data_IF_868214437590
#
_entry.id   IF_868214437590
#
_cell.length_a   1.000
_cell.length_b   1.000
_cell.length_c   1.000
_cell.angle_alpha   90.00
_cell.angle_beta   90.00
_cell.angle_gamma   90.00
#
_symmetry.space_group_name_H-M   'P 1'
#
loop_
_entity.id
_entity.type
_entity.pdbx_description
1 polymer ?
#
# COMPACT_ATOMS: atom_id res chain seq x y z
N UNK A 1 -11.18 -27.96 42.64
CA UNK A 1 -12.43 -28.78 41.32
C UNK A 1 -11.26 -28.22 40.52
N UNK A 2 -10.33 -28.60 39.06
CA UNK A 2 -9.63 -27.84 37.84
C UNK A 2 -11.51 -27.70 36.77
N UNK A 3 -11.36 -26.48 36.56
CA UNK A 3 -11.90 -26.16 35.97
C UNK A 3 -11.45 -26.70 34.20
N UNK A 4 -12.19 -27.77 34.01
CA UNK A 4 -12.10 -28.36 32.72
C UNK A 4 -12.75 -27.53 31.53
N UNK A 5 -12.03 -26.29 30.72
CA UNK A 5 -12.16 -26.06 29.70
C UNK A 5 -12.07 -27.32 28.90
N UNK A 6 -13.27 -27.27 28.08
CA UNK A 6 -13.05 -28.31 26.60
C UNK A 6 -12.24 -27.02 25.63
N UNK A 7 -11.33 -27.40 24.84
CA UNK A 7 -10.86 -27.23 23.75
C UNK A 7 -11.45 -27.85 22.61
N UNK A 8 -12.11 -26.80 22.44
CA UNK A 8 -13.46 -27.00 21.32
C UNK A 8 -12.64 -26.68 19.90
N UNK A 9 -11.46 -26.82 19.48
CA UNK A 9 -10.75 -26.97 18.31
C UNK A 9 -10.17 -27.82 18.18
N UNK A 10 -10.28 -29.16 17.48
CA UNK A 10 -9.76 -30.41 16.88
C UNK A 10 -8.30 -29.67 16.26
N UNK A 11 -7.04 -30.19 17.24
CA UNK A 11 -6.00 -29.68 16.36
C UNK A 11 -5.38 -30.41 15.00
N UNK A 12 -6.56 -30.53 13.84
CA UNK A 12 -6.33 -31.03 12.72
C UNK A 12 -7.20 -29.79 11.80
N UNK A 13 -7.88 -28.84 12.27
CA UNK A 13 -8.62 -28.35 11.05
C UNK A 13 -8.38 -26.42 11.35
N UNK A 14 -7.43 -26.39 12.01
CA UNK A 14 -7.15 -24.64 12.24
C UNK A 14 -6.50 -24.01 10.61
N UNK A 15 -7.15 -23.92 9.79
CA UNK A 15 -6.95 -23.26 8.26
C UNK A 15 -5.46 -22.45 8.43
N UNK A 16 -4.96 -21.56 9.64
CA UNK A 16 -3.82 -21.30 9.48
C UNK A 16 -2.24 -22.31 9.67
N UNK A 17 -2.52 -23.07 10.57
CA UNK A 17 -1.67 -24.10 10.51
C UNK A 17 -0.97 -24.32 9.35
N UNK A 18 -1.12 -24.29 7.90
CA UNK A 18 -0.52 -24.57 6.69
C UNK A 18 0.53 -23.14 6.53
N UNK A 19 0.24 -22.01 7.04
CA UNK A 19 0.65 -20.43 6.87
C UNK A 19 2.06 -20.75 6.49
N UNK A 20 2.91 -20.60 6.20
CA UNK A 20 4.48 -20.61 6.72
C UNK A 20 4.77 -18.97 6.89
N UNK A 21 4.83 -18.94 8.38
CA UNK A 21 5.59 -17.70 8.18
C UNK A 21 6.66 -17.07 7.94
N UNK A 22 7.07 -15.88 7.95
CA UNK A 22 8.93 -15.86 7.48
C UNK A 22 9.30 -15.82 8.87
N UNK A 23 10.67 -16.17 8.19
CA UNK A 23 11.45 -16.30 9.89
C UNK A 23 12.55 -15.52 9.45
N UNK A 24 13.51 -15.02 10.65
CA UNK A 24 14.56 -14.13 10.19
C UNK A 24 15.87 -15.00 9.48
N UNK A 25 16.41 -14.53 8.21
CA UNK A 25 17.59 -15.40 7.92
C UNK A 25 16.33 -15.61 6.36
N UNK A 26 15.43 -15.41 6.32
CA UNK A 26 14.34 -16.23 5.19
C UNK A 26 14.25 -15.13 4.08
N UNK A 27 14.39 -15.41 2.69
CA UNK A 27 14.51 -14.39 1.76
C UNK A 27 13.08 -13.74 1.89
N UNK A 28 13.07 -12.69 1.29
CA UNK A 28 12.59 -11.49 1.43
C UNK A 28 11.05 -12.28 1.11
N UNK A 29 9.74 -12.14 1.72
CA UNK A 29 8.36 -13.22 0.80
C UNK A 29 7.97 -12.74 -0.15
N UNK A 30 7.56 -13.84 -1.23
CA UNK A 30 6.97 -13.56 -2.48
C UNK A 30 6.09 -12.22 -2.73
N UNK A 31 5.15 -12.15 -1.92
CA UNK A 31 3.85 -11.25 -1.46
C UNK A 31 4.60 -10.18 -1.89
N UNK A 32 5.66 -9.68 -0.57
CA UNK A 32 5.82 -8.17 -0.57
C UNK A 32 6.84 -7.86 -2.07
N UNK A 33 7.55 -9.25 -2.63
CA UNK A 33 7.91 -8.76 -4.34
C UNK A 33 7.00 -8.23 -5.26
N UNK A 34 5.90 -8.78 -4.66
CA UNK A 34 4.87 -9.22 -5.94
C UNK A 34 3.99 -7.75 -5.26
N UNK A 35 3.75 -7.10 -4.26
CA UNK A 35 2.82 -6.30 -3.80
C UNK A 35 3.93 -4.93 -4.23
N UNK A 36 5.33 -5.14 -4.28
CA UNK A 36 6.31 -3.97 -4.42
C UNK A 36 6.27 -3.72 -6.10
N UNK A 37 6.79 -5.02 -6.39
CA UNK A 37 6.60 -4.59 -8.33
C UNK A 37 5.59 -4.05 -9.10
N UNK A 38 3.59 -4.53 -8.42
CA UNK A 38 2.84 -3.70 -8.86
C UNK A 38 2.37 -2.46 -7.96
N UNK A 39 3.27 -1.73 -6.93
CA UNK A 39 2.74 -0.33 -6.55
C UNK A 39 4.24 0.56 -7.09
N UNK A 40 4.87 -0.15 -7.02
CA UNK A 40 6.01 0.38 -8.79
C UNK A 40 5.13 0.82 -10.07
N UNK A 41 4.90 -0.06 -10.84
CA UNK A 41 3.88 -0.48 -12.01
C UNK A 41 2.36 0.47 -11.97
N UNK A 42 1.93 0.31 -10.98
CA UNK A 42 0.76 1.55 -11.22
C UNK A 42 1.17 2.73 -10.92
N UNK A 43 2.11 2.85 -9.95
CA UNK A 43 2.67 4.41 -9.71
C UNK A 43 3.06 4.84 -10.64
N UNK A 44 3.35 4.34 -11.59
CA UNK A 44 4.38 5.02 -12.79
C UNK A 44 2.78 4.92 -13.59
N UNK A 45 2.18 4.06 -13.69
CA UNK A 45 0.88 4.35 -15.06
C UNK A 45 0.21 5.86 -14.38
N UNK A 46 -0.38 5.67 -12.80
CA UNK A 46 -0.65 6.75 -12.47
C UNK A 46 0.16 8.21 -12.68
N UNK A 47 1.30 8.41 -12.84
CA UNK A 47 2.22 9.47 -13.14
C UNK A 47 1.64 9.86 -14.38
N UNK A 48 1.76 8.54 -15.12
CA UNK A 48 1.49 8.64 -16.65
C UNK A 48 0.21 8.91 -17.62
N UNK A 49 -0.63 8.68 -16.73
CA UNK A 49 -2.40 8.97 -17.00
C UNK A 49 -2.34 10.21 -16.59
N UNK A 50 -1.42 11.14 -14.88
CA UNK A 50 -1.85 12.03 -14.53
C UNK A 50 -1.54 13.58 -15.72
N UNK A 51 -0.13 13.40 -16.02
CA UNK A 51 0.69 13.97 -17.29
C UNK A 51 -0.43 14.48 -18.43
N UNK A 52 -1.19 12.94 -18.83
CA UNK A 52 -1.68 12.85 -19.78
C UNK A 52 -2.98 14.11 -19.86
N UNK A 53 -3.45 13.87 -18.31
CA UNK A 53 -4.96 14.82 -17.50
C UNK A 53 -4.19 15.89 -17.69
N UNK A 54 -3.32 16.25 -17.08
CA UNK A 54 -2.64 17.87 -17.00
C UNK A 54 -2.90 18.48 -18.52
N UNK A 55 -2.14 17.44 -19.13
CA UNK A 55 -1.59 18.37 -20.85
C UNK A 55 -3.10 18.07 -21.71
N UNK A 56 -3.93 17.22 -21.38
CA UNK A 56 -5.12 17.11 -22.38
C UNK A 56 -5.89 18.68 -22.77
N UNK A 57 -5.73 18.96 -24.52
CA UNK A 57 -6.70 20.12 -24.69
C UNK A 57 -7.88 19.11 -25.51
N UNK A 58 -8.95 20.27 -25.09
CA UNK A 58 -10.52 20.02 -25.97
C UNK A 58 -10.63 21.05 -27.27
N UNK A 59 -10.17 20.16 -28.39
CA UNK A 59 -10.46 20.99 -29.83
C UNK A 59 -11.58 21.16 -29.91
N UNK A 60 -12.71 21.17 -29.17
CA UNK A 60 -14.11 21.51 -29.33
C UNK A 60 -14.30 22.54 -29.09
N UNK A 61 -15.04 23.91 -30.03
CA UNK A 61 -15.36 24.62 -29.82
C UNK A 61 -17.12 24.75 -28.77
N UNK A 62 -17.25 25.58 -27.82
CA UNK A 62 -18.50 25.48 -27.03
C UNK A 62 -19.60 26.22 -28.20
N UNK A 63 -20.95 25.43 -28.23
CA UNK A 63 -22.00 26.00 -29.22
C UNK A 63 -21.93 26.91 -27.89
N UNK A 64 -22.46 27.24 -26.57
CA UNK A 64 -23.18 28.46 -26.02
C UNK A 64 -22.17 28.59 -24.83
N UNK A 65 -22.40 29.98 -24.39
CA UNK A 65 -21.69 30.05 -22.65
C UNK A 65 -22.05 29.12 -21.76
N UNK A 66 -22.97 28.20 -21.47
CA UNK A 66 -23.65 27.27 -20.69
C UNK A 66 -22.73 25.90 -20.94
N UNK A 67 -22.45 25.46 -22.28
CA UNK A 67 -21.70 24.64 -22.76
C UNK A 67 -20.23 24.54 -22.20
N UNK A 68 -19.56 26.36 -22.69
CA UNK A 68 -18.96 26.95 -22.16
C UNK A 68 -18.13 26.32 -20.67
N UNK A 69 -19.15 26.87 -19.90
CA UNK A 69 -18.84 26.95 -18.36
C UNK A 69 -18.35 25.41 -18.25
N UNK A 70 -19.68 24.14 -18.62
CA UNK A 70 -19.83 22.76 -18.48
C UNK A 70 -18.15 22.54 -18.39
N UNK A 71 -17.89 22.90 -19.84
CA UNK A 71 -16.14 22.26 -20.60
C UNK A 71 -15.19 22.60 -19.59
N UNK A 72 -15.28 23.72 -19.19
CA UNK A 72 -14.13 24.19 -17.86
C UNK A 72 -14.28 24.04 -16.70
N UNK A 73 -15.57 23.72 -16.24
CA UNK A 73 -15.87 22.53 -15.22
C UNK A 73 -15.20 21.25 -15.33
N UNK A 74 -15.36 20.99 -16.69
CA UNK A 74 -15.15 19.06 -16.77
C UNK A 74 -13.29 19.05 -16.32
N UNK A 75 -12.79 20.10 -17.05
CA UNK A 75 -11.28 20.52 -17.61
C UNK A 75 -10.86 20.16 -16.57
N UNK A 76 -11.32 21.38 -15.43
CA UNK A 76 -10.55 21.45 -14.23
C UNK A 76 -10.63 20.41 -13.02
N UNK A 77 -11.93 19.76 -13.13
CA UNK A 77 -11.87 18.49 -12.55
C UNK A 77 -10.91 17.37 -13.00
N UNK A 78 -10.74 16.86 -14.36
CA UNK A 78 -9.87 16.23 -15.27
C UNK A 78 -8.73 16.58 -14.07
N UNK A 79 -7.92 18.04 -14.67
CA UNK A 79 -6.27 18.18 -14.28
C UNK A 79 -6.24 18.48 -12.86
N UNK A 80 -6.81 18.83 -11.87
CA UNK A 80 -7.45 18.37 -10.41
C UNK A 80 -6.79 16.91 -9.98
N UNK A 81 -7.75 16.16 -10.64
CA UNK A 81 -7.37 14.61 -10.54
C UNK A 81 -6.30 13.69 -10.84
N UNK A 82 -5.76 14.69 -12.41
CA UNK A 82 -4.47 14.44 -13.11
C UNK A 82 -3.52 14.31 -11.77
N UNK A 83 -3.41 15.97 -11.40
CA UNK A 83 -2.12 16.20 -10.17
C UNK A 83 -2.34 15.11 -8.97
N UNK A 84 -3.43 14.75 -8.45
CA UNK A 84 -3.67 14.32 -7.48
C UNK A 84 -3.14 12.82 -7.66
N UNK A 85 -3.26 12.28 -8.97
CA UNK A 85 -2.60 10.89 -9.77
C UNK A 85 -1.26 11.22 -9.96
N UNK A 86 -0.47 12.30 -10.21
CA UNK A 86 0.95 12.16 -10.45
C UNK A 86 1.59 12.26 -8.88
N UNK A 87 0.91 13.28 -8.07
CA UNK A 87 1.66 13.11 -6.44
C UNK A 87 1.33 11.85 -6.27
N UNK A 88 0.04 11.23 -5.92
CA UNK A 88 0.16 10.12 -5.23
C UNK A 88 1.06 8.96 -6.51
N UNK A 89 0.75 8.93 -7.27
CA UNK A 89 1.89 7.92 -8.19
C UNK A 89 3.26 7.74 -7.37
N UNK A 90 3.75 9.33 -7.33
CA UNK A 90 5.23 9.51 -7.44
C UNK A 90 5.62 9.26 -5.90
N UNK A 91 4.22 9.15 -4.61
CA UNK A 91 4.90 8.68 -3.40
C UNK A 91 4.55 7.38 -3.72
N UNK A 92 3.72 6.65 -3.93
CA UNK A 92 3.82 5.18 -4.32
C UNK A 92 5.28 4.31 -4.79
N UNK A 93 5.41 5.86 -5.81
CA UNK A 93 6.82 4.66 -6.45
C UNK A 93 8.55 4.90 -5.23
N UNK A 94 8.08 5.91 -5.49
CA UNK A 94 9.15 6.84 -4.40
C UNK A 94 8.87 5.75 -2.56
N UNK A 95 8.00 5.52 -1.72
CA UNK A 95 8.34 4.59 -0.71
C UNK A 95 7.56 3.35 -0.78
N UNK A 96 7.74 2.63 -2.34
CA UNK A 96 7.96 1.10 -2.43
C UNK A 96 9.34 0.31 -2.26
N UNK A 97 10.01 1.02 -2.36
CA UNK A 97 11.20 0.33 -1.81
C UNK A 97 11.51 0.21 -0.62
N UNK A 98 10.98 0.93 0.39
CA UNK A 98 10.82 0.91 1.80
C UNK A 98 10.02 -0.19 2.13
N UNK A 99 8.76 -0.97 1.42
CA UNK A 99 7.90 -1.92 1.00
C UNK A 99 8.90 -3.23 1.43
N UNK A 100 9.79 -2.88 0.29
CA UNK A 100 10.47 -4.35 0.09
C UNK A 100 11.29 -4.66 1.26
N UNK A 101 12.00 -3.35 1.75
CA UNK A 101 13.28 -3.59 2.60
C UNK A 101 12.55 -3.52 4.10
N UNK A 102 11.16 -3.70 4.23
CA UNK A 102 10.63 -4.24 5.59
C UNK A 102 10.30 -3.03 6.27
N UNK A 103 10.18 -1.34 5.79
CA UNK A 103 9.85 -0.91 6.81
C UNK A 103 8.42 -0.61 7.18
N UNK A 104 8.21 -0.49 8.40
CA UNK A 104 6.88 -0.25 9.02
C UNK A 104 6.21 1.55 8.33
N UNK A 105 6.83 2.20 8.71
CA UNK A 105 6.32 3.37 8.30
C UNK A 105 6.05 3.35 7.11
N UNK A 106 7.10 3.53 6.25
CA UNK A 106 7.11 3.41 4.69
C UNK A 106 6.25 2.63 4.00
N UNK A 107 5.33 1.27 4.83
CA UNK A 107 4.31 0.29 4.11
C UNK A 107 3.00 1.44 4.65
N UNK A 108 3.00 1.94 6.15
CA UNK A 108 1.86 2.89 6.38
C UNK A 108 1.87 3.78 5.35
N UNK A 109 2.78 4.90 5.30
CA UNK A 109 2.65 5.96 4.30
C UNK A 109 1.95 5.05 3.03
N UNK A 110 2.65 4.03 2.37
CA UNK A 110 1.63 3.72 0.94
C UNK A 110 0.45 3.34 1.06
N UNK A 111 0.07 3.08 2.58
CA UNK A 111 -1.43 2.31 2.67
C UNK A 111 -2.20 3.59 2.54
N UNK A 112 -2.12 4.92 3.43
CA UNK A 112 -2.81 5.88 3.60
C UNK A 112 -2.76 6.57 2.32
N UNK A 113 -1.27 6.78 1.40
CA UNK A 113 -1.49 7.34 0.47
C UNK A 113 -2.10 6.71 -1.28
N UNK A 114 -1.98 5.24 -0.65
CA UNK A 114 -2.53 4.78 -1.98
C UNK A 114 -4.23 4.23 -1.57
N UNK A 115 -4.81 4.35 -0.23
CA UNK A 115 -5.88 4.44 -0.23
C UNK A 115 -6.90 5.94 -0.42
N UNK A 116 -5.81 6.75 -0.42
CA UNK A 116 -6.15 8.40 -1.09
C UNK A 116 -6.53 8.26 -2.29
N UNK A 117 -5.51 7.46 -3.36
CA UNK A 117 -5.60 7.09 -4.50
C UNK A 117 -6.71 6.95 -4.92
N UNK A 118 -6.95 5.61 -4.46
CA UNK A 118 -8.39 4.62 -4.56
C UNK A 118 -9.72 5.53 -4.40
N UNK A 119 -9.85 6.63 -3.47
CA UNK A 119 -10.72 6.54 -3.14
C UNK A 119 -10.97 8.30 -4.46
N UNK A 120 -9.98 8.91 -4.67
CA UNK A 120 -10.03 9.82 -5.89
C UNK A 120 -10.08 9.31 -7.61
N UNK A 121 -9.67 7.93 -7.93
CA UNK A 121 -9.99 7.01 -8.92
C UNK A 121 -11.36 6.88 -8.74
N UNK A 122 -12.20 6.37 -8.22
CA UNK A 122 -13.36 5.52 -7.51
C UNK A 122 -13.98 7.04 -7.96
N UNK A 123 -13.92 8.43 -6.75
CA UNK A 123 -15.16 9.37 -7.30
C UNK A 123 -14.56 9.86 -8.89
N UNK A 124 -13.77 9.83 -9.09
CA UNK A 124 -13.44 10.62 -11.15
C UNK A 124 -14.24 9.69 -11.89
N UNK A 125 -14.08 8.26 -11.53
CA UNK A 125 -14.91 7.71 -12.53
C UNK A 125 -16.48 7.40 -12.17
N UNK A 126 -17.21 7.13 -10.65
CA UNK A 126 -18.19 7.67 -10.34
C UNK A 126 -19.20 8.83 -10.95
N UNK A 127 -18.55 10.17 -10.79
CA UNK A 127 -18.77 11.47 -11.55
C UNK A 127 -18.35 11.77 -12.49
N UNK A 128 -18.02 10.73 -13.51
CA UNK A 128 -18.04 10.50 -14.77
C UNK A 128 -16.64 11.29 -15.41
N UNK A 129 -16.29 12.21 -14.70
CA UNK A 129 -14.89 12.82 -15.27
C UNK A 129 -13.92 11.96 -15.69
N UNK A 130 -13.14 10.46 -15.09
CA UNK A 130 -12.71 9.17 -15.51
C UNK A 130 -13.39 8.28 -16.73
N UNK A 131 -13.27 7.45 -17.38
CA UNK A 131 -13.06 6.51 -17.87
C UNK A 131 -13.17 5.14 -16.70
N UNK A 132 -13.95 3.63 -16.90
CA UNK A 132 -13.42 2.81 -16.60
C UNK A 132 -12.03 2.01 -15.97
N UNK A 133 -11.15 2.51 -16.78
CA UNK A 133 -9.66 1.88 -16.78
C UNK A 133 -9.61 2.55 -15.20
N UNK A 134 -9.21 3.74 -15.03
CA UNK A 134 -9.61 4.39 -13.43
C UNK A 134 -9.99 3.04 -12.12
N UNK A 135 -11.08 3.08 -12.30
CA UNK A 135 -11.65 2.05 -11.19
C UNK A 135 -10.78 0.50 -11.82
N UNK A 136 -10.25 -0.37 -12.78
CA UNK A 136 -9.77 -0.95 -12.65
C UNK A 136 -8.19 -0.87 -12.07
N UNK A 137 -7.94 0.36 -12.42
CA UNK A 137 -6.41 0.63 -11.81
C UNK A 137 -6.65 1.14 -9.75
N UNK A 138 -7.79 1.28 -9.30
CA UNK A 138 -8.47 0.79 -8.07
C UNK A 138 -7.92 -0.24 -7.35
N UNK A 139 -9.15 -1.14 -8.53
CA UNK A 139 -8.85 -1.99 -8.11
C UNK A 139 -7.36 -3.07 -7.58
N UNK A 140 -6.57 -2.78 -8.70
CA UNK A 140 -5.05 -3.54 -8.92
C UNK A 140 -4.35 -2.79 -7.70
N UNK A 141 -4.67 -1.77 -7.47
CA UNK A 141 -3.96 -0.80 -6.22
C UNK A 141 -4.85 -1.51 -4.91
N UNK A 142 -5.94 -1.80 -5.13
CA UNK A 142 -6.46 -2.50 -3.26
C UNK A 142 -6.01 -3.75 -3.06
N UNK A 143 -5.45 -4.56 -3.98
CA UNK A 143 -5.01 -5.87 -4.14
C UNK A 143 -3.83 -6.04 -4.22
N UNK A 144 -2.81 -4.91 -4.85
CA UNK A 144 -1.16 -4.61 -4.11
C UNK A 144 -1.12 -4.24 -2.45
N UNK A 145 -2.12 -3.03 -2.23
CA UNK A 145 -2.17 -3.17 -1.13
C UNK A 145 -2.38 -4.38 0.55
N UNK A 146 -3.31 -4.93 -0.40
CA UNK A 146 -3.78 -5.99 0.50
C UNK A 146 -2.72 -6.79 0.94
N UNK A 147 -1.89 -7.08 -0.57
CA UNK A 147 -0.66 -8.22 -0.31
C UNK A 147 0.68 -8.10 0.40
N UNK A 148 0.50 -6.66 0.54
CA UNK A 148 1.42 -5.93 1.36
C UNK A 148 1.03 -6.29 2.72
N UNK A 149 -0.16 -6.04 3.35
CA UNK A 149 -0.74 -6.37 4.48
C UNK A 149 -1.30 -7.70 5.06
N UNK A 150 -1.01 -8.32 4.61
CA UNK A 150 -1.49 -10.21 4.53
C UNK A 150 -0.61 -10.50 5.88
N UNK A 151 -1.30 -11.58 6.82
CA UNK A 151 -0.89 -11.52 8.07
C UNK A 151 0.58 -12.61 7.72
N UNK A 152 0.64 -13.45 7.12
CA UNK A 152 1.47 -14.14 6.58
C UNK A 152 3.38 -13.55 6.30
N UNK A 153 2.79 -12.24 6.13
CA UNK A 153 4.55 -11.23 6.02
C UNK A 153 4.51 -10.51 6.82
N UNK A 154 3.81 -10.36 7.74
CA UNK A 154 3.63 -9.20 9.19
C UNK A 154 5.67 -9.85 9.92
N UNK A 155 5.59 -10.65 9.85
CA UNK A 155 6.86 -10.91 11.08
C UNK A 155 7.85 -10.23 9.89
N UNK A 156 7.78 -10.34 8.55
CA UNK A 156 9.14 -9.75 8.25
C UNK A 156 9.13 -8.29 8.31
N UNK A 157 8.35 -7.61 8.23
CA UNK A 157 8.16 -6.12 8.80
C UNK A 157 8.40 -5.83 10.41
N UNK A 158 7.96 -6.81 11.06
CA UNK A 158 8.53 -6.68 12.81
C UNK A 158 10.02 -6.91 12.78
N UNK A 159 10.56 -7.67 11.79
CA UNK A 159 12.06 -7.78 12.09
C UNK A 159 13.02 -6.96 11.29
N UNK A 160 12.22 -6.16 10.45
CA UNK A 160 13.03 -4.86 9.61
C UNK A 160 13.13 -3.76 10.58
N UNK A 161 11.99 -3.57 11.80
CA UNK A 161 11.84 -2.65 12.73
C UNK A 161 13.35 -2.77 13.68
N UNK A 162 13.88 -3.51 14.35
CA UNK A 162 14.94 -3.91 15.04
C UNK A 162 16.17 -3.81 14.34
N UNK A 163 16.20 -3.28 13.02
CA UNK A 163 17.94 -3.31 12.46
C UNK A 163 17.83 -1.86 12.70
N UNK A 164 17.03 -0.70 13.05
CA UNK A 164 17.19 0.63 13.24
C UNK A 164 18.04 1.41 14.49
N UNK A 165 18.16 0.37 15.76
CA UNK A 165 18.91 0.44 16.97
C UNK A 165 20.44 -0.33 16.77
N UNK A 166 21.24 0.77 17.25
CA UNK A 166 22.12 0.34 17.47
C UNK A 166 22.39 -1.43 18.13
N UNK A 167 23.40 -2.31 17.44
CA UNK A 167 23.38 -3.47 18.20
C UNK A 167 23.45 -3.46 19.95
N UNK A 168 22.39 -4.30 20.42
CA UNK A 168 22.44 -4.10 21.95
C UNK A 168 23.91 -5.33 22.05
N UNK A 169 25.13 -4.50 21.81
CA UNK A 169 26.04 -5.33 22.78
C UNK A 169 25.91 -5.51 24.52
N UNK A 170 25.01 -6.83 23.56
CA UNK A 170 24.78 -8.08 25.07
C UNK A 170 26.23 -8.23 25.69
N UNK A 171 26.52 -7.59 26.67
CA UNK A 171 27.13 -7.67 27.73
C UNK A 171 26.08 -8.90 27.96
N UNK A 172 27.05 -9.98 28.10
CA UNK A 172 25.87 -11.64 28.72
C UNK A 172 26.15 -11.32 30.29
N UNK A 173 26.14 -10.49 30.69
CA UNK A 173 26.01 -10.47 32.03
C UNK A 173 24.27 -10.08 33.01
N UNK A 174 23.69 -11.13 32.69
CA UNK A 174 22.35 -11.13 33.48
C UNK A 174 22.71 -10.62 34.65
N UNK A 175 21.83 -9.29 35.31
CA UNK A 175 22.06 -9.14 36.54
C UNK A 175 21.64 -9.72 37.79
N UNK A 176 22.05 -11.04 37.81
CA UNK A 176 21.92 -11.61 39.22
C UNK A 176 22.70 -12.73 39.53
N UNK A 177 24.30 -12.21 39.07
CA UNK A 177 25.43 -13.14 39.55
C UNK A 177 26.18 -12.82 40.61
N UNK A 178 26.02 -11.42 41.14
CA UNK A 178 26.29 -10.95 42.18
C UNK A 178 26.17 -11.03 43.78
N UNK A 179 25.24 -11.63 43.46
CA UNK A 179 24.37 -12.46 44.71
C UNK A 179 25.13 -13.87 45.60
N UNK A 180 25.73 -14.20 44.55
CA UNK A 180 26.13 -15.62 45.42
C UNK A 180 27.88 -15.53 45.57
N UNK A 181 28.17 -14.76 46.28
CA UNK A 181 29.45 -15.22 47.00
C UNK A 181 29.30 -14.63 48.50
#
# INVERSE_FOLDING_TARGET
>A
MPAMFPSMVPSGQDPNRDVKYWQPGDPTPRLVIISFAMLVVLGLLMIFFGVLALTASWDREPMNAEEAENMDFVRNNVRILGGINVVVGAVLVYFSRGVRDGYRGKRRLVLWFGALGILFMLAGWVFGFTGPGQAIMALLLAVALLLAYRPAVNPFFDAGHRFDGPPIEGDGTLPGDSLRS
#
